data_IF_473509966602
#
_entry.id   IF_473509966602
#
_cell.length_a   1.000
_cell.length_b   1.000
_cell.length_c   1.000
_cell.angle_alpha   90.00
_cell.angle_beta   90.00
_cell.angle_gamma   90.00
#
_symmetry.space_group_name_H-M   'P 1'
#
loop_
_entity.id
_entity.type
_entity.pdbx_description
1 polymer ?
#
# COMPACT_ATOMS: atom_id res chain seq x y z
N UNK A 1 19.61 -7.07 -35.35
CA UNK A 1 19.49 -6.69 -33.98
C UNK A 1 20.85 -7.33 -33.47
N UNK A 2 21.26 -6.95 -33.02
CA UNK A 2 22.54 -7.21 -32.05
C UNK A 2 22.41 -8.13 -31.00
N UNK A 3 23.01 -8.99 -30.26
CA UNK A 3 22.95 -9.94 -29.20
C UNK A 3 22.85 -8.56 -27.84
N UNK A 4 24.03 -7.75 -27.81
CA UNK A 4 23.52 -6.13 -27.11
C UNK A 4 22.44 -5.49 -26.89
N UNK A 5 22.17 -5.44 -28.28
CA UNK A 5 20.63 -4.28 -28.16
C UNK A 5 19.52 -5.68 -27.54
N UNK A 6 19.88 -6.75 -27.72
CA UNK A 6 18.89 -7.58 -27.27
C UNK A 6 18.80 -8.03 -25.11
N UNK A 7 19.90 -7.27 -25.24
CA UNK A 7 20.25 -8.05 -23.65
C UNK A 7 19.85 -6.11 -23.20
N UNK A 8 20.10 -5.29 -23.96
CA UNK A 8 19.80 -3.94 -22.95
C UNK A 8 18.09 -3.73 -23.31
N UNK A 9 17.35 -4.05 -23.95
CA UNK A 9 16.03 -4.38 -24.08
C UNK A 9 15.32 -4.86 -23.07
N UNK A 10 16.08 -6.28 -22.40
CA UNK A 10 15.86 -7.26 -21.79
C UNK A 10 16.31 -6.46 -19.88
N UNK A 11 16.69 -5.92 -19.75
CA UNK A 11 17.24 -4.71 -18.82
C UNK A 11 16.57 -3.86 -18.72
N UNK A 12 16.11 -3.41 -19.42
CA UNK A 12 15.08 -2.09 -19.17
C UNK A 12 13.46 -2.59 -19.29
N UNK A 13 13.13 -3.39 -19.83
CA UNK A 13 11.94 -4.61 -19.23
C UNK A 13 11.87 -5.36 -17.92
N UNK A 14 12.72 -5.50 -17.67
CA UNK A 14 12.77 -5.94 -16.43
C UNK A 14 13.01 -5.05 -15.28
N UNK A 15 13.56 -3.85 -15.57
CA UNK A 15 13.80 -2.95 -14.25
C UNK A 15 12.17 -2.11 -14.46
N UNK A 16 11.59 -2.13 -15.58
CA UNK A 16 9.90 -1.55 -15.50
C UNK A 16 9.11 -2.84 -15.02
N UNK A 17 9.72 -4.06 -15.23
CA UNK A 17 8.69 -5.05 -14.18
C UNK A 17 8.78 -4.71 -12.75
N UNK A 18 9.67 -4.71 -12.40
CA UNK A 18 10.00 -4.28 -10.66
C UNK A 18 10.16 -3.35 -10.75
N UNK A 19 9.56 -1.60 -10.79
CA UNK A 19 9.06 -0.64 -10.33
C UNK A 19 7.33 -1.42 -10.29
N UNK A 20 6.72 -1.97 -11.63
CA UNK A 20 5.17 -1.81 -11.48
C UNK A 20 4.94 -2.98 -10.72
N UNK A 21 6.15 -4.08 -10.07
CA UNK A 21 5.79 -5.09 -9.36
C UNK A 21 6.07 -4.31 -7.51
N UNK A 22 6.71 -3.60 -7.71
CA UNK A 22 6.71 -2.94 -6.17
C UNK A 22 5.56 -1.69 -6.40
N UNK A 23 5.26 -1.48 -7.12
CA UNK A 23 4.32 -0.41 -6.96
C UNK A 23 3.11 -1.04 -6.61
N UNK A 24 2.58 -2.52 -7.10
CA UNK A 24 1.25 -2.94 -7.26
C UNK A 24 1.61 -3.67 -5.54
N UNK A 25 2.41 -4.62 -5.08
CA UNK A 25 2.50 -4.82 -3.84
C UNK A 25 2.21 -3.99 -2.63
N UNK A 26 3.10 -2.55 -3.25
CA UNK A 26 2.80 -1.47 -1.65
C UNK A 26 1.06 -1.29 -1.56
N UNK A 27 0.64 -0.63 -2.96
CA UNK A 27 -1.03 -0.43 -3.54
C UNK A 27 -1.61 -1.50 -2.54
N UNK A 28 -1.44 -3.05 -2.55
CA UNK A 28 -2.06 -3.91 -1.93
C UNK A 28 -1.88 -4.06 -0.51
N UNK A 29 -0.79 -3.98 -0.49
CA UNK A 29 -0.60 -3.93 1.03
C UNK A 29 -1.42 -2.32 2.19
N UNK A 30 -1.49 -1.35 1.06
CA UNK A 30 -2.15 -0.37 1.43
C UNK A 30 -3.57 -0.64 1.55
N UNK A 31 -4.33 -0.67 0.33
CA UNK A 31 -5.22 -1.39 0.54
C UNK A 31 -5.92 -2.17 1.63
N UNK A 32 -5.26 -3.17 1.38
CA UNK A 32 -5.43 -4.31 2.89
C UNK A 32 -5.88 -3.81 4.19
N UNK A 33 -5.06 -2.41 4.13
CA UNK A 33 -5.03 -1.95 5.70
C UNK A 33 -6.13 -1.28 5.85
N UNK A 34 -6.30 -0.19 4.71
CA UNK A 34 -7.11 0.74 4.84
C UNK A 34 -8.75 -0.12 4.83
N UNK A 35 -8.92 -1.15 4.13
CA UNK A 35 -9.85 -2.18 4.23
C UNK A 35 -10.22 -2.52 5.13
N UNK A 36 -8.78 -3.07 6.12
CA UNK A 36 -9.25 -3.92 7.33
C UNK A 36 -10.05 -2.73 8.43
N UNK A 37 -9.35 -1.38 8.06
CA UNK A 37 -9.54 -0.27 9.32
C UNK A 37 -11.02 -0.48 9.45
N UNK A 38 -11.45 -0.58 11.06
CA UNK A 38 -13.01 -0.14 11.77
C UNK A 38 -13.66 1.10 10.70
N UNK A 39 -15.17 0.96 10.74
CA UNK A 39 -15.37 2.30 10.01
C UNK A 39 -16.76 2.39 11.15
N UNK A 40 -16.49 3.68 11.84
CA UNK A 40 -17.54 4.19 12.49
C UNK A 40 -18.27 5.42 11.85
N UNK A 41 -17.56 6.61 11.60
CA UNK A 41 -17.83 7.94 11.23
C UNK A 41 -17.25 7.57 9.64
N UNK A 42 -15.92 6.65 9.64
CA UNK A 42 -15.09 6.70 8.52
C UNK A 42 -13.64 7.60 8.29
N UNK A 43 -13.11 7.93 9.78
CA UNK A 43 -12.29 8.92 9.84
C UNK A 43 -10.98 8.26 10.19
N UNK A 44 -11.19 7.09 10.91
CA UNK A 44 -10.15 6.38 10.79
C UNK A 44 -9.49 6.04 9.65
N UNK A 45 -10.29 5.43 8.90
CA UNK A 45 -9.99 4.93 7.74
C UNK A 45 -9.51 5.95 6.55
N UNK A 46 -10.10 7.08 6.66
CA UNK A 46 -9.99 8.47 6.04
C UNK A 46 -7.98 8.86 6.31
N UNK A 47 -7.51 9.00 7.34
CA UNK A 47 -6.08 9.39 8.20
C UNK A 47 -5.22 8.45 7.70
N UNK A 48 -5.08 7.44 6.62
CA UNK A 48 -4.35 6.42 6.31
C UNK A 48 -3.20 7.53 4.93
N UNK A 49 -1.79 7.96 5.63
CA UNK A 49 -1.57 8.29 4.72
C UNK A 49 -0.42 8.08 4.50
N UNK A 50 -0.02 8.38 2.80
CA UNK A 50 1.13 7.71 2.38
C UNK A 50 2.19 8.79 2.27
N UNK A 51 3.09 9.05 2.05
CA UNK A 51 5.01 9.38 1.40
C UNK A 51 5.76 8.56 1.42
N UNK A 52 6.50 9.06 0.54
CA UNK A 52 8.10 8.58 -0.03
C UNK A 52 8.71 9.39 0.57
N UNK A 53 9.78 8.48 1.12
CA UNK A 53 10.79 8.91 1.99
C UNK A 53 10.80 9.63 3.33
N UNK A 54 10.05 10.14 3.76
CA UNK A 54 9.85 10.99 4.87
C UNK A 54 7.91 10.30 5.69
N UNK A 55 7.91 9.53 6.75
CA UNK A 55 6.75 9.45 7.66
C UNK A 55 5.82 10.66 7.50
N UNK A 56 4.17 10.26 6.60
CA UNK A 56 3.28 11.45 6.66
C UNK A 56 3.21 12.25 8.65
N UNK A 57 3.12 13.42 8.70
CA UNK A 57 2.91 13.74 10.52
C UNK A 57 1.14 13.86 9.92
N UNK A 58 0.68 14.52 11.13
CA UNK A 58 -0.54 15.26 11.00
C UNK A 58 -1.63 14.52 11.24
N UNK A 59 -2.72 14.82 11.38
CA UNK A 59 -4.36 13.99 11.55
C UNK A 59 -4.71 14.55 10.66
N UNK A 60 -5.94 14.01 9.66
CA UNK A 60 -7.38 14.86 8.62
C UNK A 60 -8.48 14.61 9.23
N UNK A 61 -9.24 15.65 8.97
CA UNK A 61 -10.49 15.67 9.31
C UNK A 61 -11.56 15.13 8.22
N UNK A 62 -10.68 14.67 7.32
CA UNK A 62 -11.76 13.37 6.79
C UNK A 62 -12.69 12.90 6.87
N UNK A 63 -13.57 11.94 6.57
CA UNK A 63 -13.90 10.46 6.71
C UNK A 63 -14.53 10.11 5.32
N UNK A 64 -13.95 8.80 5.12
CA UNK A 64 -14.03 8.06 3.89
C UNK A 64 -14.58 6.38 4.83
N UNK A 65 -16.21 6.44 4.65
CA UNK A 65 -16.79 5.02 5.02
C UNK A 65 -16.08 4.18 3.95
N UNK A 66 -15.98 4.20 2.58
CA UNK A 66 -15.88 3.83 1.31
C UNK A 66 -14.49 2.74 1.52
N UNK A 67 -13.47 4.00 1.90
CA UNK A 67 -12.11 3.97 1.90
C UNK A 67 -11.03 3.98 0.12
N UNK A 68 -12.49 4.49 -0.88
CA UNK A 68 -11.96 4.49 -2.28
C UNK A 68 -11.23 5.90 -2.41
N UNK A 69 -11.48 6.95 -1.56
CA UNK A 69 -10.88 8.08 -1.70
C UNK A 69 -9.72 8.00 -1.69
N UNK A 70 -8.87 7.26 0.09
CA UNK A 70 -8.10 7.09 0.40
C UNK A 70 -6.98 6.62 -0.28
N UNK A 71 -7.84 5.43 -0.91
CA UNK A 71 -6.86 4.07 -1.61
C UNK A 71 -6.69 4.89 -2.73
N UNK A 72 -7.10 5.93 -3.17
CA UNK A 72 -6.47 6.73 -5.04
C UNK A 72 -5.50 7.97 -3.95
N UNK A 73 -5.68 8.21 -3.38
CA UNK A 73 -4.45 9.24 -2.84
C UNK A 73 -3.07 8.44 -3.01
N UNK A 74 -3.52 7.19 -1.68
CA UNK A 74 -2.24 6.21 -2.15
C UNK A 74 -1.62 5.78 -3.26
N UNK A 75 -2.51 5.50 -4.13
CA UNK A 75 -2.15 5.05 -5.80
C UNK A 75 -1.63 6.33 -6.22
N UNK A 76 -1.88 7.96 -6.32
CA UNK A 76 -1.77 8.78 -6.63
C UNK A 76 -0.18 9.21 -6.08
N UNK A 77 0.20 9.08 -5.02
CA UNK A 77 1.06 8.89 -4.06
C UNK A 77 1.92 7.79 -4.07
N UNK A 78 2.06 6.75 -4.78
CA UNK A 78 3.00 6.04 -4.91
C UNK A 78 2.98 5.50 -6.58
N UNK A 79 2.81 6.65 -7.96
CA UNK A 79 2.42 6.78 -8.80
C UNK A 79 4.28 6.94 -9.14
N UNK A 80 4.69 8.00 -8.75
CA UNK A 80 6.43 8.07 -8.89
C UNK A 80 7.30 6.97 -8.15
N UNK A 81 6.24 5.76 -7.73
CA UNK A 81 7.69 4.72 -6.91
C UNK A 81 8.31 3.99 -7.54
N UNK A 82 9.48 3.92 -7.56
CA UNK A 82 10.86 3.10 -8.12
C UNK A 82 11.65 1.67 -7.04
N UNK A 83 11.71 0.72 -7.64
CA UNK A 83 11.88 -0.45 -6.95
C UNK A 83 13.32 0.34 -6.19
N UNK A 84 13.49 0.38 -5.02
CA UNK A 84 14.31 0.57 -4.33
C UNK A 84 13.97 1.80 -3.36
N UNK A 85 12.91 2.61 -3.62
CA UNK A 85 12.52 3.53 -2.62
C UNK A 85 11.45 3.17 -1.38
N UNK A 86 11.93 3.99 -0.64
CA UNK A 86 11.00 3.71 0.72
C UNK A 86 9.58 4.36 0.97
N UNK A 87 8.91 4.12 0.95
CA UNK A 87 7.29 3.98 0.97
C UNK A 87 6.51 4.11 2.28
N UNK A 88 6.00 4.94 3.13
CA UNK A 88 5.63 4.83 4.94
C UNK A 88 4.02 4.96 4.73
N UNK A 89 3.62 3.82 5.12
CA UNK A 89 1.61 4.41 5.40
C UNK A 89 2.06 4.77 6.50
N UNK A 90 1.13 5.47 7.30
CA UNK A 90 0.66 6.09 8.42
C UNK A 90 -0.54 6.57 8.78
N UNK A 91 -0.73 6.49 10.23
CA UNK A 91 -2.11 7.25 10.56
C UNK A 91 -1.77 7.31 11.94
N UNK A 92 -2.09 8.76 12.16
CA UNK A 92 -1.51 9.78 13.62
C UNK A 92 -2.86 10.00 14.33
N UNK A 93 -3.72 9.52 14.27
CA UNK A 93 -4.98 9.08 15.10
C UNK A 93 -4.82 8.79 16.72
N UNK A 94 -4.82 9.57 17.71
CA UNK A 94 -4.56 9.06 18.98
C UNK A 94 -5.10 7.76 19.32
N UNK A 95 -6.16 6.89 18.81
CA UNK A 95 -6.56 6.08 19.11
C UNK A 95 -6.39 4.86 18.05
N UNK A 96 -5.12 5.24 16.91
CA UNK A 96 -5.30 4.26 15.84
C UNK A 96 -4.39 2.41 16.65
N UNK A 97 -3.57 3.28 17.56
CA UNK A 97 -3.30 1.97 18.17
C UNK A 97 -3.79 1.14 19.15
N UNK A 98 -5.37 1.93 19.63
CA UNK A 98 -6.41 0.93 20.35
C UNK A 98 -7.00 -0.10 19.12
N UNK A 99 -6.97 0.65 17.76
CA UNK A 99 -7.46 -0.07 16.78
C UNK A 99 -6.67 -1.34 16.27
N UNK A 100 -5.19 -0.82 16.30
CA UNK A 100 -4.76 -2.40 15.87
C UNK A 100 -4.52 -3.53 16.94
N UNK A 101 -4.63 -2.71 18.20
CA UNK A 101 -4.63 -3.92 19.60
C UNK A 101 -5.97 -4.73 19.54
N UNK A 102 -7.01 -4.19 18.83
CA UNK A 102 -7.97 -5.54 18.80
C UNK A 102 -9.73 -4.23 19.40
N UNK A 103 -9.55 -3.50 19.82
CA UNK A 103 -10.29 -2.43 20.73
C UNK A 103 -11.70 -2.30 19.82
N UNK A 104 -11.74 -2.75 18.39
CA UNK A 104 -13.06 -2.72 17.57
C UNK A 104 -13.34 -4.07 17.11
N UNK A 105 -14.51 -4.83 17.85
CA UNK A 105 -14.83 -5.60 17.19
C UNK A 105 -15.29 -6.04 15.52
N UNK A 106 -14.68 -4.86 14.68
CA UNK A 106 -14.48 -5.42 13.26
C UNK A 106 -13.16 -5.50 12.69
N UNK A 107 -12.25 -5.41 13.78
CA UNK A 107 -10.70 -5.49 13.15
C UNK A 107 -9.98 -6.35 14.63
N UNK A 108 -10.27 -7.74 15.26
CA UNK A 108 -9.80 -8.09 16.34
C UNK A 108 -8.73 -8.36 16.17
N UNK A 109 -8.23 -8.64 15.35
CA UNK A 109 -6.69 -9.45 14.85
C UNK A 109 -6.06 -7.86 14.29
N UNK A 110 -6.30 -6.74 14.36
CA UNK A 110 -5.53 -5.70 13.82
C UNK A 110 -5.94 -5.33 12.53
N UNK A 111 -5.45 -4.16 11.87
CA UNK A 111 -5.22 -3.62 10.25
C UNK A 111 -3.68 -4.10 10.07
N UNK A 112 -2.65 -3.81 10.61
CA UNK A 112 -1.29 -3.67 10.39
C UNK A 112 -0.99 -5.27 10.39
N UNK A 113 -0.84 -5.63 11.53
CA UNK A 113 -0.36 -6.77 11.82
C UNK A 113 -0.79 -7.56 10.77
N UNK A 114 -2.39 -7.92 10.60
CA UNK A 114 -2.83 -8.70 9.98
C UNK A 114 -2.52 -8.70 8.39
N UNK A 115 -1.68 -7.64 8.09
CA UNK A 115 -1.65 -7.24 6.28
C UNK A 115 -0.41 -8.07 6.29
N UNK A 116 0.60 -7.51 7.35
CA UNK A 116 1.66 -7.90 7.42
C UNK A 116 1.86 -9.69 7.05
N UNK A 117 1.25 -9.84 7.68
CA UNK A 117 1.05 -11.61 7.77
C UNK A 117 0.52 -11.94 6.45
N UNK A 118 0.01 -11.23 5.71
CA UNK A 118 -0.55 -11.54 4.69
C UNK A 118 0.39 -11.18 3.04
N UNK A 119 1.51 -10.82 3.48
CA UNK A 119 2.52 -9.94 2.53
C UNK A 119 3.03 -10.86 1.35
N UNK A 120 3.37 -12.70 1.73
CA UNK A 120 4.03 -12.91 1.00
C UNK A 120 2.45 -13.33 -0.50
N UNK A 121 1.41 -13.60 0.05
CA UNK A 121 0.16 -13.74 -0.58
C UNK A 121 0.07 -12.87 -1.44
N UNK A 122 -0.11 -11.30 -0.83
CA UNK A 122 -0.41 -10.30 -1.80
C UNK A 122 1.15 -10.08 -2.82
N UNK A 123 2.15 -10.49 -2.78
CA UNK A 123 3.48 -10.36 -3.03
C UNK A 123 3.20 -11.64 -4.41
N UNK A 124 3.10 -12.80 -4.08
CA UNK A 124 2.51 -14.02 -5.10
C UNK A 124 1.46 -13.94 -6.04
N UNK A 125 -0.01 -13.08 -5.76
CA UNK A 125 -0.59 -12.23 -6.75
C UNK A 125 0.03 -11.51 -7.27
N UNK A 126 0.29 -10.60 -7.23
CA UNK A 126 0.95 -9.64 -7.94
C UNK A 126 1.67 -10.40 -8.82
N UNK A 127 2.84 -10.28 -8.51
CA UNK A 127 3.72 -11.53 -9.46
C UNK A 127 3.32 -12.41 -10.46
N UNK A 128 2.19 -13.56 -10.14
CA UNK A 128 1.61 -13.79 -11.35
C UNK A 128 0.93 -12.98 -12.22
N UNK A 129 0.59 -12.33 -11.88
CA UNK A 129 0.07 -11.22 -13.17
C UNK A 129 0.72 -10.62 -13.66
N UNK A 130 2.13 -10.18 -13.55
CA UNK A 130 3.07 -9.77 -14.02
C UNK A 130 3.61 -10.67 -15.36
N UNK A 131 4.17 -11.73 -14.62
CA UNK A 131 4.23 -12.78 -15.46
C UNK A 131 3.47 -13.07 -16.92
N UNK A 132 1.72 -13.07 -16.45
CA UNK A 132 0.74 -13.26 -17.68
C UNK A 132 0.88 -11.89 -18.64
N UNK A 133 1.32 -10.87 -18.43
CA UNK A 133 1.81 -9.63 -19.62
C UNK A 133 2.85 -9.55 -19.76
#
# INVERSE_FOLDING_TARGET
>A
MRFGDQIAAFAEKTEHKMDLAFRKIALGMFSQVIMNTPVDSGRARANWQVAIGSVPDGVLTLEDKSGSATISAADASAAGLKAGDVIYLANNLPYIQRLEDGYSGQAPAGMVGLTVQQFQQIAAQVSFELVQV
#
